data_IF_225820322463
#
_entry.id   IF_225820322463
#
_cell.length_a   1.000
_cell.length_b   1.000
_cell.length_c   1.000
_cell.angle_alpha   90.00
_cell.angle_beta   90.00
_cell.angle_gamma   90.00
#
_symmetry.space_group_name_H-M   'P 1'
#
loop_
_entity.id
_entity.type
_entity.pdbx_description
1 polymer ?
#
# COMPACT_ATOMS: atom_id res chain seq x y z
N UNK A 1 -8.70 19.22 -9.35
CA UNK A 1 -8.41 17.87 -8.92
C UNK A 1 -9.09 16.87 -8.99
N UNK A 2 -8.69 16.16 -9.81
CA UNK A 2 -9.83 14.84 -10.31
C UNK A 2 -9.90 14.36 -8.64
N UNK A 3 -11.50 14.34 -8.59
CA UNK A 3 -11.69 13.77 -7.80
C UNK A 3 -12.09 12.42 -7.82
N UNK A 4 -11.54 11.56 -7.55
CA UNK A 4 -11.35 10.00 -7.37
C UNK A 4 -12.13 9.89 -6.13
N UNK A 5 -13.58 8.82 -6.55
CA UNK A 5 -14.28 8.36 -5.09
C UNK A 5 -13.84 7.86 -4.27
N UNK A 6 -13.75 6.63 -4.85
CA UNK A 6 -13.10 5.15 -4.09
C UNK A 6 -11.30 5.75 -3.68
N UNK A 7 -11.10 5.62 -2.41
CA UNK A 7 -9.80 5.96 -1.82
C UNK A 7 -9.10 5.08 -2.20
N UNK A 8 -9.54 3.75 -2.67
CA UNK A 8 -8.33 2.63 -3.19
C UNK A 8 -7.80 2.79 -4.50
N UNK A 9 -8.75 3.01 -5.31
CA UNK A 9 -8.30 4.16 -6.82
C UNK A 9 -7.58 4.98 -6.71
N UNK A 10 -8.12 5.89 -6.13
CA UNK A 10 -7.21 7.38 -5.56
C UNK A 10 -5.81 6.98 -5.58
N UNK A 11 -5.35 6.45 -4.34
CA UNK A 11 -4.31 6.02 -3.74
C UNK A 11 -3.52 5.17 -4.95
N UNK A 12 -3.68 4.13 -5.81
CA UNK A 12 -3.22 3.68 -6.59
C UNK A 12 -3.12 5.12 -7.54
N UNK A 13 -3.77 5.47 -8.21
CA UNK A 13 -3.40 6.55 -9.25
C UNK A 13 -2.46 7.57 -9.03
N UNK A 14 -2.22 7.82 -7.54
CA UNK A 14 -0.87 8.72 -7.09
C UNK A 14 0.04 7.75 -6.96
N UNK A 15 -0.28 7.03 -6.48
CA UNK A 15 1.35 6.15 -6.98
C UNK A 15 1.77 5.71 -8.06
N UNK A 16 0.90 5.51 -9.26
CA UNK A 16 1.22 4.74 -10.50
C UNK A 16 1.76 6.33 -11.06
N UNK A 17 1.53 8.06 -10.93
CA UNK A 17 1.89 8.99 -11.57
C UNK A 17 3.35 9.23 -10.57
N UNK A 18 3.15 9.27 -9.41
CA UNK A 18 4.85 9.64 -8.78
C UNK A 18 5.61 8.57 -9.10
N UNK A 19 5.41 7.51 -9.22
CA UNK A 19 6.89 5.80 -9.72
C UNK A 19 7.31 6.56 -11.03
N UNK A 20 5.84 6.97 -12.17
CA UNK A 20 6.52 7.57 -13.44
C UNK A 20 7.04 8.80 -13.31
N UNK A 21 6.88 9.62 -12.07
CA UNK A 21 7.94 10.59 -12.50
C UNK A 21 9.10 10.50 -12.05
N UNK A 22 9.14 9.86 -11.15
CA UNK A 22 10.37 9.37 -10.77
C UNK A 22 11.52 8.63 -10.94
N UNK A 23 11.01 7.33 -12.14
CA UNK A 23 11.29 6.48 -13.00
C UNK A 23 11.97 7.39 -14.50
N UNK A 24 11.10 8.52 -14.61
CA UNK A 24 11.42 8.93 -15.87
C UNK A 24 12.09 10.53 -15.52
N UNK A 25 12.60 10.81 -14.44
CA UNK A 25 13.23 11.96 -13.84
C UNK A 25 12.50 13.50 -14.55
N UNK A 26 10.90 13.10 -14.61
CA UNK A 26 10.33 13.95 -14.58
C UNK A 26 9.74 15.10 -13.60
N UNK A 27 9.82 16.36 -13.66
CA UNK A 27 8.95 17.19 -13.15
C UNK A 27 7.82 17.09 -12.67
N UNK A 28 7.73 16.70 -10.74
CA UNK A 28 6.15 16.64 -10.86
C UNK A 28 5.41 18.34 -10.53
N UNK A 29 4.54 18.35 -11.51
CA UNK A 29 3.76 19.92 -11.09
C UNK A 29 2.55 19.88 -10.60
N UNK A 30 2.33 20.56 -9.25
CA UNK A 30 1.06 20.33 -8.46
C UNK A 30 0.42 22.37 -8.78
N UNK A 31 -1.16 22.15 -8.96
CA UNK A 31 -1.92 23.21 -8.94
C UNK A 31 -3.08 23.12 -8.16
N UNK A 32 -3.21 23.83 -7.43
CA UNK A 32 -3.86 23.12 -6.14
C UNK A 32 -4.74 24.41 -5.22
N UNK A 33 -6.19 24.96 -5.32
CA UNK A 33 -6.86 25.82 -4.51
C UNK A 33 -7.16 25.54 -3.13
N UNK A 34 -6.22 24.55 -2.85
CA UNK A 34 -6.80 24.20 -1.37
C UNK A 34 -5.67 24.07 -0.48
N UNK A 35 -6.21 24.74 0.27
CA UNK A 35 -5.41 25.69 1.23
C UNK A 35 -4.76 24.24 1.91
N UNK A 36 -5.58 23.29 2.69
CA UNK A 36 -4.74 22.11 3.04
C UNK A 36 -4.11 21.09 2.22
N UNK A 37 -4.09 21.32 1.36
CA UNK A 37 -2.84 20.67 -0.07
C UNK A 37 -1.70 21.57 -0.22
N UNK A 38 -1.91 22.94 0.12
CA UNK A 38 -0.98 23.78 0.16
C UNK A 38 -0.11 23.74 1.09
N UNK A 39 -0.66 23.76 1.93
CA UNK A 39 0.14 23.28 3.28
C UNK A 39 1.19 22.12 3.75
N UNK A 40 0.32 21.08 3.21
CA UNK A 40 1.28 19.54 2.97
C UNK A 40 2.45 19.81 1.57
N UNK A 41 2.01 20.43 0.92
CA UNK A 41 3.47 20.52 -0.24
C UNK A 41 4.14 21.61 0.28
N UNK A 42 4.31 22.84 0.99
CA UNK A 42 4.91 23.52 1.59
C UNK A 42 6.23 22.99 2.53
N UNK A 43 4.74 21.85 3.43
CA UNK A 43 5.45 20.66 4.78
C UNK A 43 6.43 19.65 3.88
N UNK A 44 6.25 19.24 2.75
CA UNK A 44 6.97 18.17 2.04
C UNK A 44 8.41 19.21 0.91
N UNK A 45 8.57 20.63 1.23
CA UNK A 45 9.21 21.18 0.68
C UNK A 45 9.33 21.55 -1.01
N UNK A 46 7.88 21.24 -1.58
CA UNK A 46 7.89 21.32 -3.12
C UNK A 46 8.59 22.96 -3.23
N UNK A 47 8.45 23.27 -4.42
CA UNK A 47 9.23 24.09 -4.84
C UNK A 47 7.84 25.16 -5.33
N UNK A 48 7.63 26.17 -4.58
CA UNK A 48 6.51 27.10 -5.13
C UNK A 48 6.71 28.74 -5.74
N UNK A 49 5.50 28.64 -7.53
CA UNK A 49 5.64 29.22 -8.41
C UNK A 49 4.89 30.46 -8.56
N UNK A 50 4.24 30.82 -7.55
CA UNK A 50 3.23 31.78 -7.17
C UNK A 50 1.58 31.05 -7.50
N UNK A 51 0.69 32.09 -8.12
CA UNK A 51 -0.37 31.62 -8.24
C UNK A 51 -0.95 31.89 -9.40
N UNK A 52 -1.68 31.47 -10.52
CA UNK A 52 -2.61 31.55 -11.18
C UNK A 52 -2.85 32.47 -11.30
N UNK A 53 -3.19 33.37 -12.85
CA UNK A 53 -3.56 34.66 -12.95
C UNK A 53 -5.13 34.99 -12.62
N UNK A 54 -5.60 33.55 -12.71
CA UNK A 54 -7.41 33.84 -12.89
C UNK A 54 -7.82 32.22 -12.41
N UNK A 55 -8.88 32.42 -11.02
CA UNK A 55 -9.50 31.34 -10.42
C UNK A 55 -10.27 30.43 -11.24
N UNK A 56 -9.23 29.70 -12.14
CA UNK A 56 -9.52 28.83 -12.85
C UNK A 56 -10.20 27.42 -13.12
N UNK A 57 -10.31 27.17 -11.09
CA UNK A 57 -11.36 26.18 -10.49
C UNK A 57 -12.93 27.24 -10.24
N UNK A 58 -12.90 28.24 -10.17
CA UNK A 58 -14.24 28.85 -10.12
C UNK A 58 -14.75 28.49 -8.27
N UNK A 59 -13.98 28.45 -7.65
CA UNK A 59 -13.86 28.66 -6.07
C UNK A 59 -13.50 29.72 -5.39
N UNK A 60 -13.27 30.58 -6.09
CA UNK A 60 -13.09 31.77 -5.22
C UNK A 60 -11.82 31.83 -4.81
N UNK A 61 -11.10 31.21 -5.32
CA UNK A 61 -9.20 30.99 -4.85
C UNK A 61 -8.16 31.28 -5.87
N UNK A 62 -7.15 31.77 -5.91
CA UNK A 62 -6.59 31.51 -6.55
C UNK A 62 -5.36 30.51 -6.40
N UNK A 63 -5.39 29.51 -7.20
CA UNK A 63 -4.68 28.15 -6.85
C UNK A 63 -3.10 28.51 -6.94
N UNK A 64 -2.16 27.94 -6.10
CA UNK A 64 -0.64 27.88 -6.36
C UNK A 64 -0.04 26.78 -6.57
N UNK A 65 0.51 27.34 -7.48
CA UNK A 65 1.90 26.07 -8.67
C UNK A 65 2.91 25.52 -7.48
N UNK A 66 3.00 24.37 -7.61
CA UNK A 66 4.42 24.09 -6.89
C UNK A 66 4.98 22.89 -7.83
N UNK A 67 5.83 22.98 -7.50
CA UNK A 67 7.09 21.35 -8.25
C UNK A 67 7.93 21.15 -7.60
N UNK A 68 8.15 19.44 -7.96
CA UNK A 68 9.46 18.81 -7.05
C UNK A 68 9.83 17.86 -8.32
N UNK A 69 11.06 17.66 -7.74
CA UNK A 69 11.95 17.21 -8.27
C UNK A 69 12.49 15.80 -7.57
N UNK A 70 12.28 14.81 -7.97
CA UNK A 70 12.25 13.36 -6.95
C UNK A 70 13.93 12.88 -7.74
N UNK A 71 14.82 13.79 -8.32
CA UNK A 71 16.21 12.96 -8.64
C UNK A 71 16.69 12.63 -6.90
N UNK A 72 17.54 11.62 -7.39
CA UNK A 72 18.26 10.60 -6.56
C UNK A 72 18.81 10.88 -5.24
N UNK A 73 19.20 12.03 -5.22
CA UNK A 73 20.21 13.29 -4.19
C UNK A 73 18.55 13.42 -3.58
N UNK A 74 17.80 14.48 -3.92
CA UNK A 74 16.45 14.58 -3.09
C UNK A 74 15.49 13.59 -2.45
N UNK A 75 15.53 12.23 -2.56
CA UNK A 75 14.50 11.20 -2.55
C UNK A 75 14.64 11.04 -1.05
N UNK A 76 16.38 11.01 -0.32
CA UNK A 76 16.47 10.81 0.90
C UNK A 76 15.89 11.48 1.85
N UNK A 77 15.93 12.95 1.70
CA UNK A 77 15.54 13.96 2.27
C UNK A 77 13.45 13.96 2.46
N UNK A 78 13.01 13.48 0.74
CA UNK A 78 11.70 14.01 0.83
C UNK A 78 10.77 12.89 1.66
N UNK A 79 11.13 11.62 1.62
CA UNK A 79 10.94 10.36 2.24
C UNK A 79 11.34 10.78 3.54
N UNK A 80 11.77 11.16 4.08
CA UNK A 80 12.06 11.28 5.51
C UNK A 80 10.87 12.47 5.70
N UNK A 81 10.93 13.47 5.26
CA UNK A 81 9.86 14.27 5.63
C UNK A 81 8.58 13.86 5.10
N UNK A 82 8.23 13.18 4.25
CA UNK A 82 7.01 12.96 3.51
C UNK A 82 6.60 11.77 5.28
N UNK A 83 7.52 10.70 5.81
CA UNK A 83 7.25 10.16 7.14
C UNK A 83 6.91 11.10 8.41
N UNK A 84 7.59 12.40 8.49
CA UNK A 84 7.30 13.18 9.61
C UNK A 84 5.72 14.14 9.56
N UNK A 85 5.74 14.38 8.10
CA UNK A 85 4.05 15.04 7.86
C UNK A 85 3.07 13.86 7.82
N UNK A 86 2.91 12.98 7.44
CA UNK A 86 2.35 11.69 7.35
C UNK A 86 1.33 11.85 8.92
N UNK A 87 1.96 12.05 10.13
CA UNK A 87 1.88 11.92 11.65
C UNK A 87 1.58 10.55 11.99
N UNK A 88 1.43 9.53 10.83
CA UNK A 88 1.01 8.07 11.07
C UNK A 88 2.76 7.44 10.96
N UNK A 89 2.60 7.48 12.84
CA UNK A 89 2.29 6.34 13.16
C UNK A 89 1.89 5.11 13.05
N UNK A 90 1.93 4.28 11.69
CA UNK A 90 0.98 3.52 11.82
C UNK A 90 0.55 3.76 10.31
N UNK A 91 0.70 3.45 8.98
CA UNK A 91 0.21 3.59 7.86
C UNK A 91 -1.23 3.05 7.79
N UNK A 92 -2.29 3.23 6.84
CA UNK A 92 -3.27 2.54 7.19
C UNK A 92 -3.19 0.97 6.58
N UNK A 93 -3.80 -0.22 7.80
CA UNK A 93 -3.16 -1.63 7.71
C UNK A 93 -3.58 -2.18 6.44
N UNK A 94 -2.87 -2.64 5.93
CA UNK A 94 -3.04 -3.48 4.53
C UNK A 94 -4.29 -3.89 4.21
N UNK A 95 -5.15 -3.84 2.86
CA UNK A 95 -6.52 -4.64 3.15
C UNK A 95 -5.92 -5.81 2.58
N UNK A 96 -6.70 -6.74 2.78
CA UNK A 96 -7.08 -8.28 2.50
C UNK A 96 -6.14 -8.07 1.01
N UNK A 97 -7.17 -7.03 0.29
CA UNK A 97 -7.11 -7.16 -1.53
C UNK A 97 -5.42 -6.87 -1.33
N UNK A 98 -5.01 -6.01 -1.18
CA UNK A 98 -3.44 -5.89 -1.18
C UNK A 98 -2.39 -7.01 -0.69
N UNK A 99 -2.75 -7.37 -0.10
CA UNK A 99 -2.19 -8.86 0.56
C UNK A 99 -2.45 -10.07 -0.04
N UNK A 100 -3.53 -10.57 -0.70
CA UNK A 100 -3.92 -11.23 -1.80
C UNK A 100 -3.23 -10.66 -3.11
N UNK A 101 -2.76 -9.37 -3.24
CA UNK A 101 -2.12 -9.68 -4.37
C UNK A 101 -0.50 -9.66 -4.61
N UNK A 102 -0.23 -9.34 -3.21
CA UNK A 102 1.55 -8.91 -2.46
C UNK A 102 1.50 -11.20 -2.60
N UNK A 103 0.68 -11.15 -2.22
CA UNK A 103 0.79 -13.33 -1.79
C UNK A 103 0.84 -14.00 -3.18
N UNK A 104 0.13 -13.54 -4.66
CA UNK A 104 0.19 -13.66 -5.77
C UNK A 104 1.45 -13.88 -6.32
N UNK A 105 2.17 -12.34 -6.32
CA UNK A 105 3.09 -12.23 -6.72
C UNK A 105 4.34 -12.46 -6.30
N UNK A 106 4.31 -13.71 -5.35
CA UNK A 106 5.36 -14.07 -3.98
C UNK A 106 6.78 -14.28 -4.61
N UNK A 107 6.33 -15.19 -5.26
CA UNK A 107 7.92 -15.59 -6.55
C UNK A 107 8.41 -15.14 -7.56
N UNK A 108 7.82 -13.68 -7.69
CA UNK A 108 8.17 -12.82 -8.94
C UNK A 108 8.87 -11.46 -7.71
N UNK A 109 10.12 -11.40 -7.64
CA UNK A 109 10.33 -10.48 -7.02
C UNK A 109 10.21 -8.71 -7.85
N UNK A 110 10.11 -8.49 -9.24
CA UNK A 110 10.26 -7.42 -9.75
C UNK A 110 8.44 -6.94 -9.90
N UNK A 111 7.35 -7.77 -10.05
CA UNK A 111 5.72 -7.60 -9.43
C UNK A 111 5.92 -7.60 -7.76
N UNK A 112 6.53 -8.20 -7.24
CA UNK A 112 6.23 -7.80 -5.41
C UNK A 112 7.41 -6.73 -5.43
N UNK A 113 8.06 -6.08 -5.97
CA UNK A 113 8.70 -4.98 -5.96
C UNK A 113 7.42 -3.64 -6.18
N UNK A 114 6.84 -4.14 -6.84
CA UNK A 114 5.07 -3.05 -7.11
C UNK A 114 4.29 -2.98 -6.10
N UNK A 115 4.32 -3.87 -5.08
CA UNK A 115 3.50 -4.34 -3.79
C UNK A 115 2.90 -2.04 -2.86
N UNK A 116 1.85 -2.06 -2.73
CA UNK A 116 1.82 -1.08 -2.04
C UNK A 116 2.24 -1.37 -0.57
N UNK A 117 2.57 -2.56 -0.09
CA UNK A 117 2.98 -3.18 1.36
C UNK A 117 3.99 -2.96 1.68
N UNK A 118 5.40 -2.46 0.01
CA UNK A 118 6.32 -1.49 0.55
C UNK A 118 6.35 -0.06 1.03
N UNK A 119 5.42 0.34 0.76
CA UNK A 119 5.25 1.54 1.43
C UNK A 119 4.86 1.97 2.82
N UNK A 120 5.22 1.56 3.73
CA UNK A 120 5.76 1.65 5.39
C UNK A 120 6.84 2.50 5.52
N UNK A 121 6.31 3.24 6.66
CA UNK A 121 7.19 4.54 7.03
C UNK A 121 8.56 4.05 7.67
N UNK A 122 9.18 2.77 7.52
CA UNK A 122 10.74 2.11 7.77
C UNK A 122 10.83 1.31 6.19
N UNK A 123 11.64 2.08 5.29
CA UNK A 123 12.08 1.21 4.04
C UNK A 123 11.99 -0.50 3.91
N UNK A 124 10.99 -1.31 3.67
CA UNK A 124 11.50 -3.00 3.23
C UNK A 124 11.92 -3.26 2.44
N UNK A 125 13.30 -4.19 2.17
CA UNK A 125 13.14 -4.92 1.00
C UNK A 125 12.07 -5.72 0.56
N UNK A 126 12.28 -5.97 -0.96
CA UNK A 126 11.44 -6.91 -1.79
C UNK A 126 11.51 -8.28 -0.91
N UNK A 127 13.10 -8.76 -0.68
CA UNK A 127 13.21 -9.97 0.12
C UNK A 127 12.60 -9.97 1.74
N UNK A 128 12.71 -8.55 2.20
CA UNK A 128 12.34 -8.71 4.08
C UNK A 128 10.79 -8.44 3.52
N UNK A 129 9.90 -8.12 2.94
CA UNK A 129 8.15 -8.28 2.83
C UNK A 129 7.63 -9.46 2.20
N UNK A 130 8.90 -10.44 1.16
CA UNK A 130 8.50 -11.81 0.96
C UNK A 130 8.78 -12.75 2.07
N UNK A 131 9.64 -12.73 3.12
CA UNK A 131 10.01 -13.01 4.20
C UNK A 131 8.73 -13.04 4.93
N UNK A 132 8.45 -11.89 5.56
CA UNK A 132 7.17 -11.40 6.62
C UNK A 132 6.12 -11.96 6.15
N UNK A 133 5.77 -11.91 5.19
CA UNK A 133 4.40 -12.34 3.72
C UNK A 133 4.53 -14.33 4.53
N UNK A 134 5.44 -15.13 4.14
CA UNK A 134 5.60 -16.12 4.51
C UNK A 134 5.25 -16.92 5.79
N UNK A 135 5.96 -15.76 6.60
CA UNK A 135 6.23 -16.00 8.21
C UNK A 135 4.51 -15.32 9.09
N UNK A 136 3.70 -15.00 8.35
CA UNK A 136 2.94 -14.04 8.80
C UNK A 136 1.67 -15.30 8.48
N UNK A 137 1.82 -15.94 7.05
CA UNK A 137 1.51 -17.29 6.96
C UNK A 137 1.20 -18.40 7.64
N UNK A 138 2.52 -18.67 7.78
CA UNK A 138 2.99 -19.99 8.53
C UNK A 138 2.71 -20.23 10.06
N UNK A 139 2.53 -18.43 10.24
CA UNK A 139 2.05 -18.26 12.04
C UNK A 139 0.43 -18.99 11.98
N UNK A 140 -0.14 -17.87 11.16
CA UNK A 140 -1.78 -18.34 11.68
C UNK A 140 -1.75 -19.70 11.21
N UNK A 141 -1.14 -20.84 10.11
CA UNK A 141 -1.45 -22.39 9.84
C UNK A 141 -1.12 -22.87 10.76
N UNK A 142 -0.08 -21.92 12.03
CA UNK A 142 0.35 -22.98 13.34
C UNK A 142 -0.70 -22.57 14.30
N UNK A 143 -1.11 -21.53 14.04
CA UNK A 143 -2.53 -20.77 15.40
C UNK A 143 -3.11 -22.20 16.04
N UNK A 144 -3.22 -22.01 17.29
CA UNK A 144 -4.49 -23.01 18.03
C UNK A 144 -5.62 -22.60 18.23
N UNK A 145 -5.53 -21.16 17.61
CA UNK A 145 -7.17 -21.19 17.12
C UNK A 145 -7.55 -21.66 15.72
N UNK A 146 -8.37 -22.55 15.91
CA UNK A 146 -8.93 -23.39 14.41
C UNK A 146 -9.30 -22.41 13.35
N UNK A 147 -9.72 -21.49 13.45
CA UNK A 147 -10.42 -20.28 12.56
C UNK A 147 -9.34 -19.99 11.75
N UNK A 148 -8.18 -19.57 12.94
CA UNK A 148 -6.96 -18.49 12.02
C UNK A 148 -6.06 -20.20 11.50
N UNK A 149 -6.14 -21.27 11.87
CA UNK A 149 -5.11 -22.51 11.76
C UNK A 149 -6.08 -23.00 9.89
N UNK A 150 -6.92 -22.76 10.01
CA UNK A 150 -7.42 -22.91 9.04
C UNK A 150 -7.37 -21.95 7.61
N UNK A 151 -7.42 -20.39 8.37
CA UNK A 151 -6.87 -19.29 7.34
C UNK A 151 -5.62 -19.30 7.18
N UNK A 152 -4.70 -19.69 7.65
CA UNK A 152 -3.05 -19.68 6.74
C UNK A 152 -2.95 -21.19 6.63
N UNK A 153 -3.89 -22.42 6.83
CA UNK A 153 -3.78 -23.57 5.91
C UNK A 153 -4.00 -23.29 4.49
N UNK A 154 -4.97 -22.65 4.61
CA UNK A 154 -5.61 -22.31 2.96
C UNK A 154 -4.64 -21.34 2.40
N UNK A 155 -4.04 -20.30 2.92
CA UNK A 155 -3.43 -19.40 2.63
C UNK A 155 -2.06 -19.98 1.94
N UNK A 156 -1.60 -20.83 2.66
CA UNK A 156 -0.62 -21.48 2.47
C UNK A 156 -0.67 -22.44 1.27
N UNK A 157 -1.57 -23.42 1.03
CA UNK A 157 -2.15 -24.41 0.04
C UNK A 157 -2.09 -23.61 -1.12
N UNK A 158 -3.05 -22.18 -1.17
CA UNK A 158 -3.17 -21.47 -2.13
C UNK A 158 -2.30 -20.39 -2.98
N UNK A 159 -1.49 -20.02 -1.99
CA UNK A 159 -0.46 -19.08 -2.63
C UNK A 159 1.00 -19.51 -2.84
N UNK A 160 0.95 -19.97 -1.91
CA UNK A 160 2.90 -20.91 -1.01
C UNK A 160 2.92 -22.08 -2.14
N UNK A 161 1.79 -23.19 -1.82
CA UNK A 161 1.76 -24.42 -2.72
C UNK A 161 1.58 -24.60 -3.78
N UNK A 162 1.05 -25.78 -4.34
CA UNK A 162 1.02 -26.38 -5.35
C UNK A 162 -0.13 -25.77 -6.44
N UNK A 163 -0.35 -25.40 -7.44
CA UNK A 163 -1.38 -24.57 -8.20
C UNK A 163 -2.92 -25.61 -7.98
N UNK A 164 -3.81 -24.77 -7.14
CA UNK A 164 -5.22 -25.72 -6.83
C UNK A 164 -6.49 -24.76 -6.70
N UNK A 165 -7.41 -25.39 -7.49
CA UNK A 165 -8.46 -24.37 -7.32
C UNK A 165 -9.12 -24.56 -5.77
N UNK A 166 -9.79 -23.23 -6.00
CA UNK A 166 -10.86 -22.88 -4.50
C UNK A 166 -11.15 -23.70 -4.22
N UNK A 167 -12.31 -24.62 -5.61
CA UNK A 167 -13.25 -25.98 -4.77
C UNK A 167 -12.51 -27.10 -4.14
N UNK A 168 -11.56 -27.53 -4.54
CA UNK A 168 -10.78 -28.29 -4.66
C UNK A 168 -9.96 -28.58 -3.05
N UNK A 169 -9.64 -27.31 -2.19
CA UNK A 169 -9.09 -27.02 -1.25
C UNK A 169 -10.28 -26.75 0.24
N UNK A 170 -11.43 -26.14 -0.41
CA UNK A 170 -12.99 -25.92 0.34
C UNK A 170 -13.37 -27.63 0.51
N UNK A 171 -13.21 -28.92 -0.48
CA UNK A 171 -13.29 -30.03 -0.43
C UNK A 171 -12.43 -30.74 0.58
N UNK A 172 -10.73 -30.16 0.82
CA UNK A 172 -10.13 -31.10 1.43
C UNK A 172 -10.13 -30.29 3.00
N UNK A 173 -10.62 -29.46 3.23
CA UNK A 173 -11.27 -29.29 4.88
C UNK A 173 -12.51 -29.21 5.47
N UNK A 174 -13.61 -30.27 4.40
CA UNK A 174 -14.66 -30.64 4.59
C UNK A 174 -16.04 -29.50 4.83
N UNK A 175 -15.29 -28.27 3.81
CA UNK A 175 -15.80 -26.81 4.42
C UNK A 175 -16.80 -26.50 3.10
N UNK A 176 -18.11 -26.18 3.29
CA UNK A 176 -18.90 -25.20 2.26
C UNK A 176 -17.87 -24.02 1.78
N UNK A 177 -18.38 -23.53 0.29
CA UNK A 177 -17.30 -22.96 -0.86
C UNK A 177 -17.62 -21.34 0.66
N UNK A 178 -18.81 -21.43 1.24
CA UNK A 178 -19.33 -20.10 1.82
C UNK A 178 -18.38 -19.87 2.63
N UNK A 179 -18.01 -20.87 3.56
CA UNK A 179 -16.88 -20.73 4.44
C UNK A 179 -15.17 -20.97 3.96
N UNK A 180 -15.24 -21.21 3.09
CA UNK A 180 -14.07 -20.98 2.64
C UNK A 180 -13.73 -19.56 2.18
N UNK A 181 -13.86 -19.14 1.55
CA UNK A 181 -13.96 -17.52 1.03
C UNK A 181 -14.34 -16.78 2.39
N UNK A 182 -15.03 -16.84 3.40
CA UNK A 182 -14.89 -16.30 4.63
C UNK A 182 -13.96 -16.21 5.64
N UNK A 183 -13.27 -17.58 5.28
CA UNK A 183 -11.65 -18.18 6.17
C UNK A 183 -11.04 -17.42 4.95
N UNK A 184 -10.66 -17.41 4.11
CA UNK A 184 -9.69 -16.85 3.30
C UNK A 184 -9.59 -15.14 3.20
N UNK A 185 -10.79 -14.91 3.39
CA UNK A 185 -10.70 -12.91 3.42
C UNK A 185 -9.86 -13.13 4.73
N UNK A 186 -10.81 -13.81 5.60
CA UNK A 186 -10.22 -13.72 7.45
C UNK A 186 -8.69 -13.52 6.91
N UNK A 187 -8.13 -14.56 6.77
CA UNK A 187 -7.00 -14.81 6.76
C UNK A 187 -5.99 -13.64 6.28
N UNK A 188 -6.13 -13.07 4.99
CA UNK A 188 -5.92 -11.87 4.65
C UNK A 188 -6.19 -10.93 5.23
N UNK A 189 -6.87 -10.84 5.91
CA UNK A 189 -6.93 -9.19 7.12
C UNK A 189 -6.70 -9.29 8.42
N UNK A 190 -6.03 -10.80 8.33
CA UNK A 190 -4.84 -11.00 9.72
C UNK A 190 -3.58 -10.81 9.49
N UNK A 191 -3.68 -11.14 8.36
CA UNK A 191 -2.01 -11.41 7.71
C UNK A 191 -1.71 -9.52 7.59
N UNK A 192 -2.38 -9.08 7.22
CA UNK A 192 -2.49 -7.31 6.98
C UNK A 192 -2.28 -6.63 8.42
N UNK A 193 -2.82 -7.35 9.14
CA UNK A 193 -2.89 -6.38 10.66
C UNK A 193 -1.43 -7.19 11.21
N UNK A 194 -0.79 -8.26 11.55
CA UNK A 194 0.63 -8.99 11.71
C UNK A 194 1.25 -7.96 11.07
N UNK A 195 1.70 -7.97 9.65
CA UNK A 195 2.49 -6.99 9.20
C UNK A 195 2.47 -5.63 9.93
N UNK A 196 1.88 -4.78 10.22
CA UNK A 196 1.69 -3.85 11.07
C UNK A 196 1.70 -3.74 12.78
N UNK A 197 1.26 -4.75 13.41
CA UNK A 197 1.52 -5.41 14.47
C UNK A 197 3.09 -5.53 15.29
N UNK A 198 3.45 -6.47 14.10
CA UNK A 198 5.39 -6.32 14.81
C UNK A 198 6.42 -5.30 14.84
N UNK A 199 5.46 -4.21 14.27
CA UNK A 199 6.54 -2.73 14.11
C UNK A 199 6.29 -1.98 15.14
N UNK A 200 5.48 -2.73 16.23
CA UNK A 200 5.15 -1.23 17.52
C UNK A 200 6.07 -1.97 18.78
N UNK A 201 7.06 -2.74 18.67
CA UNK A 201 7.84 -2.51 19.59
C UNK A 201 8.70 -1.13 19.60
N UNK A 202 9.34 -0.70 20.21
CA UNK A 202 10.12 0.53 20.46
C UNK A 202 11.54 0.13 20.23
#
# INVERSE_FOLDING_TARGET
>A
AAYCPDRGAHAHLLRGLLRQVIMGGLLLTVSTPNPDYQRLLRGLRFKRHGTTTDDVYRCGRKPEIFSQDFGSAALPDWTERLARTSGMRGGPRPSGQEVARALADIADPARLAESPLLSSPRPRSVAELRADLREAVRRLADSEVREEAEAGWILQHYYLGRPRTHQRLAQQLHISRATYFRRLRHGLDLVGGGLTAERSVP
#
